data_IF_036256815136
#
_entry.id   IF_036256815136
#
_cell.length_a   1.000
_cell.length_b   1.000
_cell.length_c   1.000
_cell.angle_alpha   90.00
_cell.angle_beta   90.00
_cell.angle_gamma   90.00
#
_symmetry.space_group_name_H-M   'P 1'
#
loop_
_entity.id
_entity.type
_entity.pdbx_description
1 polymer ?
#
# COMPACT_ATOMS: atom_id res chain seq x y z
N UNK A 1 9.00 29.85 -5.41
CA UNK A 1 9.28 28.63 -4.15
C UNK A 1 8.47 27.23 -4.36
N UNK A 2 9.86 26.28 -4.71
CA UNK A 2 9.63 24.85 -4.82
C UNK A 2 8.15 24.24 -3.59
N UNK A 3 6.94 24.28 -4.04
CA UNK A 3 5.68 23.76 -3.99
C UNK A 3 6.25 22.20 -3.39
N UNK A 4 6.58 21.86 -2.34
CA UNK A 4 6.35 20.43 -1.80
C UNK A 4 5.78 20.06 -2.13
N UNK A 5 4.97 18.58 -2.75
CA UNK A 5 3.79 18.14 -2.57
C UNK A 5 3.46 18.10 -1.29
N UNK A 6 1.89 18.05 -1.26
CA UNK A 6 1.10 17.64 0.19
C UNK A 6 1.70 15.96 0.31
N UNK A 7 1.76 15.46 -0.67
CA UNK A 7 1.16 13.72 -0.62
C UNK A 7 2.33 13.43 -0.47
N UNK A 8 2.64 12.25 0.40
CA UNK A 8 4.03 11.51 0.68
C UNK A 8 3.98 9.91 0.12
N UNK A 9 5.31 9.68 -0.27
CA UNK A 9 5.23 8.29 -0.76
C UNK A 9 5.24 7.35 0.15
N UNK A 10 4.84 5.94 -0.42
CA UNK A 10 5.40 4.82 0.64
C UNK A 10 5.33 3.72 -0.12
N UNK A 11 6.41 3.16 -0.27
CA UNK A 11 6.74 2.04 -1.49
C UNK A 11 7.57 0.56 -0.08
N UNK A 12 6.43 0.00 0.40
CA UNK A 12 6.76 -0.94 1.01
C UNK A 12 7.08 -2.08 0.15
N UNK A 13 8.22 -2.46 0.25
CA UNK A 13 8.53 -4.29 -0.30
C UNK A 13 9.18 -4.88 0.02
N UNK A 14 8.48 -6.44 0.85
CA UNK A 14 8.64 -7.08 1.76
C UNK A 14 9.09 -8.33 0.89
N UNK A 15 9.66 -9.49 1.19
CA UNK A 15 10.32 -10.63 0.69
C UNK A 15 8.51 -11.41 1.57
N UNK A 16 8.19 -12.11 0.64
CA UNK A 16 6.99 -13.46 0.45
C UNK A 16 8.13 -14.68 1.72
N UNK A 17 7.75 -14.82 2.52
CA UNK A 17 7.95 -16.14 3.50
C UNK A 17 7.94 -17.16 2.81
N UNK A 18 9.32 -17.63 3.32
CA UNK A 18 9.91 -18.91 2.89
C UNK A 18 11.49 -18.85 2.76
N UNK A 19 12.37 -17.55 2.87
CA UNK A 19 13.15 -17.58 2.37
C UNK A 19 14.02 -18.28 0.93
N UNK A 20 14.79 -19.33 1.26
CA UNK A 20 15.52 -20.25 0.22
C UNK A 20 14.63 -21.30 -0.10
N UNK A 21 13.52 -21.43 0.41
CA UNK A 21 12.75 -22.91 0.62
C UNK A 21 11.61 -22.52 -0.57
N UNK A 22 12.16 -22.91 -2.14
CA UNK A 22 10.83 -22.87 -2.58
C UNK A 22 9.56 -22.95 -2.63
N UNK A 23 8.98 -24.27 -1.83
CA UNK A 23 7.88 -24.61 -1.56
C UNK A 23 6.98 -23.76 -0.86
N UNK A 24 7.90 -23.16 0.54
CA UNK A 24 7.08 -22.49 1.08
C UNK A 24 6.84 -21.16 0.73
N UNK A 25 7.64 -20.76 -0.27
CA UNK A 25 7.90 -18.83 -0.89
C UNK A 25 6.59 -19.90 -1.91
N UNK A 26 6.48 -20.41 -2.70
CA UNK A 26 5.68 -20.79 -3.73
C UNK A 26 3.97 -20.63 -2.79
N UNK A 27 4.16 -21.34 -1.61
CA UNK A 27 2.87 -22.08 -1.21
C UNK A 27 2.15 -20.37 -0.45
N UNK A 28 2.79 -19.56 0.17
CA UNK A 28 2.66 -18.27 1.00
C UNK A 28 2.27 -17.37 -0.53
N UNK A 29 3.07 -17.14 -1.60
CA UNK A 29 2.63 -16.44 -2.88
C UNK A 29 1.06 -16.95 -3.00
N UNK A 30 0.95 -17.89 -2.86
CA UNK A 30 -0.80 -18.28 -3.72
C UNK A 30 -1.73 -17.71 -2.63
N UNK A 31 -1.19 -18.02 -1.43
CA UNK A 31 -2.03 -17.85 -0.24
C UNK A 31 -2.43 -16.88 -0.04
N UNK A 32 -1.05 -15.36 -0.31
CA UNK A 32 -1.32 -14.01 -0.04
C UNK A 32 -2.01 -13.64 -1.64
N UNK A 33 -1.89 -14.30 -2.74
CA UNK A 33 -2.49 -13.83 -4.33
C UNK A 33 -3.86 -14.21 -3.85
N UNK A 34 -4.67 -15.27 -3.28
CA UNK A 34 -5.74 -15.54 -3.06
C UNK A 34 -6.20 -14.14 -1.81
N UNK A 35 -5.92 -14.05 -1.13
CA UNK A 35 -5.70 -12.88 0.15
C UNK A 35 -6.37 -11.48 -0.70
N UNK A 36 -5.64 -11.07 -1.37
CA UNK A 36 -5.17 -9.49 -1.97
C UNK A 36 -6.46 -9.29 -3.09
N UNK A 37 -6.88 -10.61 -3.88
CA UNK A 37 -7.94 -10.77 -5.02
C UNK A 37 -9.05 -10.47 -3.85
N UNK A 38 -9.27 -10.51 -2.53
CA UNK A 38 -10.74 -10.56 -2.30
C UNK A 38 -10.57 -8.61 -0.96
N UNK A 39 -9.46 -8.75 -1.23
CA UNK A 39 -9.41 -7.27 -0.65
C UNK A 39 -10.65 -6.36 -1.42
N UNK A 40 -11.95 -5.83 -0.67
CA UNK A 40 -11.94 -4.68 -0.93
C UNK A 40 -11.65 -3.47 -0.96
N UNK A 41 -11.78 -2.25 -1.78
CA UNK A 41 -11.48 -1.08 -2.23
C UNK A 41 -12.31 -0.02 -0.92
N UNK A 42 -12.88 -0.01 -0.41
CA UNK A 42 -13.44 0.45 0.40
C UNK A 42 -12.25 0.27 1.81
N UNK A 43 -11.93 -0.51 2.24
CA UNK A 43 -11.14 -0.46 3.43
C UNK A 43 -10.32 0.89 3.07
N UNK A 44 -9.88 1.40 1.81
CA UNK A 44 -8.56 2.32 1.57
C UNK A 44 -9.94 3.40 1.37
N UNK A 45 -11.03 3.80 1.46
CA UNK A 45 -11.55 4.73 1.78
C UNK A 45 -12.45 5.19 2.22
N UNK A 46 -11.98 3.90 3.88
CA UNK A 46 -12.46 4.76 5.06
C UNK A 46 -11.17 5.25 5.88
N UNK A 47 -10.07 5.44 5.07
CA UNK A 47 -8.85 5.94 5.58
C UNK A 47 -9.19 7.09 5.43
N UNK A 48 -9.54 7.66 4.49
CA UNK A 48 -10.00 8.80 3.82
C UNK A 48 -8.54 10.13 3.63
N UNK A 49 -7.18 9.49 3.69
CA UNK A 49 -5.87 10.37 3.41
C UNK A 49 -5.06 9.33 2.67
N UNK A 50 -5.85 8.96 1.53
CA UNK A 50 -4.89 7.98 1.00
C UNK A 50 -5.27 8.44 -0.33
N UNK A 51 -4.40 8.29 -1.32
CA UNK A 51 -4.75 8.90 -2.68
C UNK A 51 -4.95 7.39 -3.67
N UNK A 52 -4.22 6.37 -3.56
CA UNK A 52 -4.66 5.13 -3.98
C UNK A 52 -3.38 4.51 -3.18
N UNK A 53 -3.78 2.71 -3.28
CA UNK A 53 -3.09 1.49 -3.00
C UNK A 53 -2.91 0.72 -3.76
N UNK A 54 -2.12 0.03 -4.39
CA UNK A 54 -1.72 -1.17 -5.50
C UNK A 54 -0.90 -1.75 -4.61
N UNK A 55 -1.85 -3.29 -4.91
CA UNK A 55 -0.28 -4.27 -4.33
C UNK A 55 0.19 -4.88 -5.61
N UNK A 56 1.28 -5.27 -5.52
CA UNK A 56 2.21 -5.87 -7.00
C UNK A 56 3.01 -7.25 -5.76
N UNK A 57 2.93 -8.15 -7.29
CA UNK A 57 4.12 -8.77 -6.97
C UNK A 57 5.44 -8.58 -7.99
N UNK A 58 6.64 -8.64 -7.19
CA UNK A 58 7.74 -8.36 -7.99
C UNK A 58 8.80 -9.67 -7.86
N UNK A 59 9.78 -9.39 -8.26
CA UNK A 59 10.54 -10.90 -8.44
C UNK A 59 10.01 -12.16 -9.29
N UNK A 60 9.78 -12.51 -10.43
CA UNK A 60 8.86 -13.22 -10.83
C UNK A 60 10.06 -14.34 -10.76
N UNK A 61 9.44 -15.37 -10.78
CA UNK A 61 10.61 -17.03 -10.54
C UNK A 61 9.88 -18.42 -11.09
N UNK A 62 10.45 -19.07 -12.03
CA UNK A 62 9.52 -20.06 -12.09
C UNK A 62 10.16 -21.33 -11.39
N UNK A 63 9.57 -22.10 -10.78
CA UNK A 63 9.71 -23.49 -9.54
C UNK A 63 10.89 -24.53 -10.73
N UNK A 64 11.13 -25.50 -9.97
CA UNK A 64 11.83 -26.77 -10.34
C UNK A 64 10.48 -27.38 -10.99
N UNK A 65 9.25 -27.24 -10.49
CA UNK A 65 7.94 -28.10 -10.80
C UNK A 65 7.29 -27.55 -11.73
N UNK A 66 7.93 -26.39 -12.25
CA UNK A 66 7.47 -25.45 -13.72
C UNK A 66 6.47 -24.18 -13.25
N UNK A 67 5.99 -24.23 -11.88
CA UNK A 67 5.22 -23.11 -11.51
C UNK A 67 5.55 -21.95 -11.35
N UNK A 68 4.69 -21.04 -11.81
CA UNK A 68 5.08 -19.34 -11.47
C UNK A 68 4.61 -18.49 -10.40
N UNK A 69 6.13 -18.15 -10.25
CA UNK A 69 5.56 -17.39 -8.40
C UNK A 69 6.43 -16.34 -8.46
N UNK A 70 6.03 -15.26 -7.47
CA UNK A 70 7.10 -14.10 -7.01
C UNK A 70 7.39 -14.14 -5.94
N UNK A 71 8.90 -13.73 -5.69
CA UNK A 71 9.29 -13.64 -4.23
C UNK A 71 8.84 -12.37 -3.47
N UNK A 72 8.65 -11.58 -4.24
CA UNK A 72 8.51 -10.50 -3.40
C UNK A 72 6.74 -9.67 -3.27
N UNK A 73 6.54 -9.06 -2.26
CA UNK A 73 5.03 -8.34 -2.40
C UNK A 73 5.58 -7.20 -2.20
N UNK A 74 4.70 -6.41 -2.69
CA UNK A 74 4.86 -5.05 -3.13
C UNK A 74 3.35 -3.80 -2.38
N UNK A 75 3.32 -3.21 -1.52
CA UNK A 75 2.33 -2.33 -1.33
C UNK A 75 3.08 -0.57 -1.76
N UNK A 76 1.84 -0.15 -3.39
CA UNK A 76 2.60 1.34 -3.57
C UNK A 76 1.05 2.01 -3.32
N UNK A 77 1.81 3.48 -2.28
CA UNK A 77 0.63 4.29 -1.77
C UNK A 77 1.06 5.41 -1.66
N UNK A 78 0.47 6.05 -1.90
CA UNK A 78 0.55 7.83 -1.84
C UNK A 78 -0.66 8.12 -0.70
N UNK A 79 -0.02 8.78 0.08
CA UNK A 79 -0.96 9.64 1.47
C UNK A 79 -0.70 10.91 2.02
N UNK A 80 -1.61 11.80 2.25
CA UNK A 80 -1.82 12.86 3.13
C UNK A 80 -1.20 12.87 4.93
N UNK A 81 -0.36 13.85 4.95
CA UNK A 81 0.25 14.15 6.28
C UNK A 81 1.74 13.11 6.89
N UNK A 82 1.75 13.32 8.14
CA UNK A 82 2.64 12.33 8.47
C UNK A 82 2.30 10.99 8.22
N UNK A 83 3.72 9.74 8.19
CA UNK A 83 4.07 8.81 8.16
C UNK A 83 3.33 7.87 9.39
N UNK A 84 3.75 8.86 10.33
CA UNK A 84 3.27 7.95 11.79
C UNK A 84 1.66 8.17 11.65
N UNK A 85 1.27 9.34 11.88
CA UNK A 85 -0.44 9.28 11.32
C UNK A 85 -1.32 8.36 10.69
N UNK A 86 -0.31 8.26 9.38
CA UNK A 86 -0.83 7.18 8.41
C UNK A 86 -0.84 5.52 8.26
N UNK A 87 0.09 5.25 9.18
CA UNK A 87 0.42 3.78 9.88
C UNK A 87 -0.56 4.05 10.68
N UNK A 88 -1.25 4.36 11.60
CA UNK A 88 -1.80 4.33 12.90
C UNK A 88 -3.01 4.61 12.41
N UNK A 89 -3.85 5.65 11.10
CA UNK A 89 -4.84 5.21 10.37
C UNK A 89 -5.49 4.11 9.87
N UNK A 90 -4.17 3.51 8.93
CA UNK A 90 -4.18 2.22 8.52
C UNK A 90 -4.89 1.30 9.53
N UNK A 91 -4.07 1.38 10.71
CA UNK A 91 -3.90 -0.04 11.71
C UNK A 91 -5.41 0.07 12.27
N UNK A 92 -5.64 1.23 12.59
CA UNK A 92 -7.32 1.14 13.16
C UNK A 92 -8.28 0.60 12.47
N UNK A 93 -8.28 1.43 11.02
CA UNK A 93 -9.00 0.53 9.94
C UNK A 93 -9.32 -0.09 9.57
N UNK A 94 -8.04 -0.50 8.74
CA UNK A 94 -7.78 -1.87 8.18
C UNK A 94 -7.05 -3.04 8.40
N UNK A 95 -6.74 -2.61 9.48
CA UNK A 95 -5.74 -3.60 10.70
C UNK A 95 -5.62 -5.48 10.10
N UNK A 96 -7.07 -5.73 10.40
CA UNK A 96 -7.97 -7.38 10.13
C UNK A 96 -6.90 -7.97 9.00
N UNK A 97 -6.76 -7.19 7.74
CA UNK A 97 -6.62 -7.25 6.65
C UNK A 97 -4.95 -6.98 6.68
N UNK A 98 -4.43 -6.32 7.39
CA UNK A 98 -2.81 -6.21 7.26
C UNK A 98 -2.15 -7.39 8.76
N UNK A 99 -2.57 -7.90 9.37
CA UNK A 99 -2.53 -8.97 10.26
C UNK A 99 -2.64 -10.25 9.07
N UNK A 100 -3.78 -10.38 8.61
CA UNK A 100 -3.46 -11.61 7.61
C UNK A 100 -2.53 -11.36 6.40
N UNK A 101 -2.03 -10.62 5.91
CA UNK A 101 -0.75 -9.89 5.36
C UNK A 101 0.53 -10.40 5.53
N UNK A 102 0.67 -10.03 6.99
CA UNK A 102 1.66 -10.15 7.59
C UNK A 102 2.10 -11.98 7.82
N UNK A 103 1.40 -12.34 8.15
CA UNK A 103 1.50 -13.94 8.05
C UNK A 103 2.30 -14.76 6.98
N UNK A 104 2.13 -14.27 5.93
CA UNK A 104 3.14 -14.01 4.35
C UNK A 104 4.14 -13.68 3.90
N UNK A 105 4.69 -12.68 5.29
CA UNK A 105 5.75 -11.84 4.58
C UNK A 105 6.57 -12.65 5.67
N UNK A 106 7.94 -12.25 5.37
CA UNK A 106 9.62 -12.33 6.11
C UNK A 106 9.84 -11.12 7.16
N UNK A 107 10.72 -11.53 7.98
CA UNK A 107 11.10 -10.22 8.89
C UNK A 107 9.90 -9.37 9.67
N UNK A 108 8.89 -10.20 9.48
CA UNK A 108 7.58 -9.93 10.81
C UNK A 108 8.33 -10.02 12.11
N UNK A 109 8.40 -9.05 12.83
CA UNK A 109 8.57 -9.30 14.33
C UNK A 109 7.50 -10.18 15.05
N UNK A 110 8.20 -11.11 15.63
CA UNK A 110 7.33 -12.50 15.94
C UNK A 110 6.34 -12.13 17.53
N UNK A 111 6.20 -11.14 17.65
CA UNK A 111 5.38 -10.06 18.89
C UNK A 111 4.86 -9.32 18.20
N UNK A 112 4.55 -9.04 16.72
CA UNK A 112 3.72 -8.27 16.24
C UNK A 112 2.85 -8.76 16.02
N UNK A 113 1.13 -8.75 16.72
CA UNK A 113 0.58 -9.80 16.27
C UNK A 113 -0.71 -9.30 15.65
N UNK A 114 -1.10 -8.14 16.43
CA UNK A 114 -2.11 -7.22 15.98
C UNK A 114 -1.41 -5.73 16.21
N UNK A 115 -1.93 -5.53 14.71
CA UNK A 115 -1.42 -3.80 14.06
C UNK A 115 -2.30 -2.95 14.79
N UNK A 116 -3.51 -2.96 15.21
CA UNK A 116 -4.11 -2.09 16.08
C UNK A 116 -3.97 -2.04 17.36
N UNK A 117 -3.15 -3.09 18.27
CA UNK A 117 -2.41 -3.09 19.39
C UNK A 117 -1.66 -2.56 19.60
N UNK A 118 -0.52 -2.88 18.18
CA UNK A 118 1.11 -2.46 18.38
C UNK A 118 1.63 -1.67 17.34
N UNK A 119 0.61 -0.91 16.99
CA UNK A 119 0.96 0.49 16.33
C UNK A 119 2.43 0.47 15.76
N UNK A 120 2.67 1.39 17.20
CA UNK A 120 4.69 1.03 16.95
C UNK A 120 5.44 0.33 16.43
N UNK A 121 5.63 -0.92 16.33
CA UNK A 121 5.68 -1.96 16.20
C UNK A 121 5.80 -2.25 15.13
N UNK A 122 4.57 -1.98 14.57
CA UNK A 122 4.08 -1.94 12.69
C UNK A 122 3.90 -1.00 12.01
N UNK A 123 4.49 0.45 12.56
CA UNK A 123 5.15 1.41 12.15
C UNK A 123 6.69 1.27 11.77
N UNK A 124 7.61 0.56 12.77
CA UNK A 124 9.19 0.27 13.00
C UNK A 124 8.95 -1.15 11.27
N UNK A 125 8.12 -1.54 11.96
CA UNK A 125 8.07 -2.82 10.45
C UNK A 125 7.94 -2.44 9.00
N UNK A 126 7.17 -1.24 8.70
CA UNK A 126 6.53 -0.97 7.40
C UNK A 126 7.85 -0.06 7.35
N UNK A 127 8.80 0.79 7.97
CA UNK A 127 9.54 1.78 7.60
C UNK A 127 11.41 1.12 7.55
N UNK A 128 11.14 -0.17 8.23
CA UNK A 128 12.29 -1.08 7.59
C UNK A 128 12.11 -1.79 6.03
N UNK A 129 10.82 -2.13 5.55
CA UNK A 129 10.81 -2.24 4.33
C UNK A 129 10.54 -1.31 3.39
N UNK A 130 10.26 0.22 3.94
CA UNK A 130 10.24 1.33 2.72
C UNK A 130 10.84 1.65 1.36
N UNK A 131 11.02 1.92 0.82
CA UNK A 131 11.87 1.92 -0.15
C UNK A 131 11.76 3.26 -0.56
N UNK A 132 13.17 4.15 -1.13
CA UNK A 132 13.75 5.63 -1.15
C UNK A 132 12.33 5.89 -2.68
N UNK A 133 11.77 6.68 -2.78
CA UNK A 133 11.30 6.91 -3.47
C UNK A 133 11.78 8.62 -4.23
N UNK A 134 12.68 8.74 -5.19
CA UNK A 134 12.77 9.84 -5.61
C UNK A 134 12.52 10.56 -6.32
N UNK A 135 11.31 9.86 -7.03
CA UNK A 135 10.52 11.06 -7.99
C UNK A 135 9.11 9.88 -8.14
N UNK A 136 7.77 11.29 -7.81
CA UNK A 136 6.75 10.05 -8.63
C UNK A 136 5.81 10.91 -8.90
N UNK A 137 4.97 10.28 -10.01
CA UNK A 137 3.83 10.88 -10.45
C UNK A 137 2.53 11.53 -9.94
N UNK A 138 2.24 12.64 -9.88
CA UNK A 138 0.90 12.83 -9.08
C UNK A 138 0.50 14.32 -9.75
N UNK A 139 -1.38 13.88 -10.21
CA UNK A 139 -2.10 14.42 -10.89
C UNK A 139 -1.95 16.18 -10.31
N UNK A 140 -2.16 16.01 -8.91
CA UNK A 140 -1.94 17.40 -7.97
C UNK A 140 -1.53 17.67 -6.73
N UNK A 141 -0.20 17.80 -7.34
CA UNK A 141 0.90 18.07 -6.41
C UNK A 141 0.61 18.95 -4.48
N UNK A 142 -0.63 19.95 -5.21
CA UNK A 142 -0.73 21.13 -4.14
C UNK A 142 -2.26 20.54 -3.22
N UNK A 143 -2.53 19.12 -3.79
CA UNK A 143 -3.80 19.00 -3.23
C UNK A 143 -3.80 17.61 -2.19
N UNK A 144 -4.89 17.50 -1.19
CA UNK A 144 -4.75 16.60 -0.61
C UNK A 144 -6.59 15.84 -1.02
N UNK A 145 -6.40 14.35 -0.43
CA UNK A 145 -7.52 13.64 -1.21
C UNK A 145 -9.06 14.23 -0.82
N UNK A 146 -9.03 14.59 0.75
CA UNK A 146 -10.96 15.77 0.93
C UNK A 146 -10.58 16.75 -0.05
N UNK A 147 -9.92 17.66 -0.50
CA UNK A 147 -9.68 18.69 -1.52
C UNK A 147 -10.17 18.15 -3.09
N UNK A 148 -9.59 16.76 -3.16
CA UNK A 148 -10.02 16.25 -4.76
C UNK A 148 -11.48 15.51 -4.60
N UNK A 149 -11.68 15.05 -3.50
CA UNK A 149 -13.15 14.55 -4.10
C UNK A 149 -14.13 15.17 -2.92
N UNK A 150 -14.06 16.35 -2.55
CA UNK A 150 -14.87 17.23 -2.38
C UNK A 150 -14.55 18.82 -2.75
N UNK A 151 -14.17 18.88 -3.83
CA UNK A 151 -13.98 20.23 -4.55
C UNK A 151 -14.96 21.13 -4.41
N UNK A 152 -14.65 22.21 -3.72
CA UNK A 152 -15.26 23.49 -3.68
C UNK A 152 -16.05 23.74 -4.62
N UNK A 153 -17.30 23.83 -4.93
CA UNK A 153 -18.26 24.04 -6.02
C UNK A 153 -18.31 25.73 -6.08
N UNK A 154 -16.94 25.80 -7.21
CA UNK A 154 -16.46 26.94 -7.73
C UNK A 154 -15.37 26.87 -9.00
N UNK A 155 -15.94 27.04 -10.00
CA UNK A 155 -16.18 27.12 -11.33
C UNK A 155 -16.38 25.58 -12.00
N UNK A 156 -17.35 25.74 -12.05
CA UNK A 156 -18.13 24.55 -13.18
C UNK A 156 -17.58 25.25 -14.38
N UNK A 157 -16.54 24.65 -15.01
CA UNK A 157 -16.11 24.87 -16.42
C UNK A 157 -17.25 25.07 -17.35
N UNK A 158 -17.89 26.20 -17.78
CA UNK A 158 -18.94 25.89 -19.27
C UNK A 158 -17.79 25.54 -20.32
N UNK A 159 -18.50 24.60 -20.98
CA UNK A 159 -17.82 23.47 -21.82
C UNK A 159 -18.74 23.97 -22.47
N UNK A 160 -18.79 25.46 -23.47
CA UNK A 160 -19.85 25.70 -24.52
C UNK A 160 -19.34 24.32 -25.31
N UNK A 161 -20.03 23.75 -25.90
CA UNK A 161 -20.03 22.43 -26.91
C UNK A 161 -19.83 23.34 -28.56
N UNK A 162 -18.60 23.06 -28.43
CA UNK A 162 -18.54 22.87 -30.13
C UNK A 162 -18.94 22.66 -30.64
N UNK A 163 -20.19 22.87 -31.25
CA UNK A 163 -21.24 22.21 -32.11
C UNK A 163 -19.79 22.25 -33.26
N UNK A 164 -19.71 20.78 -33.97
CA UNK A 164 -19.03 20.91 -35.55
C UNK A 164 -20.09 20.58 -36.50
#
# INVERSE_FOLDING_TARGET
MSNKPRQRPLSFIAPIKGGMDEDSVQKNYKELSALIADVSPAGLNDVGTVHFGNFLFLEPATGSDGTQYYKKFALFTFYDGSFERYVKDFAAKVGDTFNALLQHLDDVPKDLRDVKKQPEKFSKYVQAHDQPVAKWYTAYPDKIVKEITNPVQGVVADFEEAVL
#
